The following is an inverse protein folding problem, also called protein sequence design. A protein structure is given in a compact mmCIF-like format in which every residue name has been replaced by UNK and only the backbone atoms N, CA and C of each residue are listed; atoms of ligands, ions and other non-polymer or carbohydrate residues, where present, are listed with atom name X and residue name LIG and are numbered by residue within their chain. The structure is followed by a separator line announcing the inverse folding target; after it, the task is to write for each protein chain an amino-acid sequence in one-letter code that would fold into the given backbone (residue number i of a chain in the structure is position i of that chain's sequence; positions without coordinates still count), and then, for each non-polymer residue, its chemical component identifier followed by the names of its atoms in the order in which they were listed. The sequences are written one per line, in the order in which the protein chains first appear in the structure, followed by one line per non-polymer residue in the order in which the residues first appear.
data_IF_870156650762
#
_entry.id   IF_870156650762
#
_cell.length_a   1.000
_cell.length_b   1.000
_cell.length_c   1.000
_cell.angle_alpha   90.00
_cell.angle_beta   90.00
_cell.angle_gamma   90.00
#
_symmetry.space_group_name_H-M   'P 1'
#
loop_
_entity.id
_entity.type
_entity.pdbx_description
1 polymer ?
#
# COMPACT_ATOMS: atom_id res chain seq x y z
N UNK A 1 -18.91 -33.36 -9.33
CA UNK A 1 -17.91 -33.38 -8.36
C UNK A 1 -16.47 -34.44 -9.01
N UNK A 2 -15.78 -34.30 -8.37
CA UNK A 2 -14.99 -33.27 -7.28
C UNK A 2 -14.65 -31.79 -7.84
N UNK A 3 -15.48 -30.58 -7.83
CA UNK A 3 -14.39 -29.35 -8.17
C UNK A 3 -13.94 -29.57 -6.66
N UNK A 4 -12.44 -28.84 -6.82
CA UNK A 4 -11.51 -28.12 -5.87
C UNK A 4 -12.11 -27.56 -4.93
N UNK A 5 -12.87 -27.25 -4.41
CA UNK A 5 -13.43 -25.75 -3.91
C UNK A 5 -14.54 -26.35 -3.30
N UNK A 6 -15.86 -27.53 -3.49
CA UNK A 6 -17.09 -27.37 -2.99
C UNK A 6 -17.11 -29.12 -2.95
N UNK A 7 -17.81 -30.24 -1.97
CA UNK A 7 -17.74 -31.66 -1.67
C UNK A 7 -19.25 -31.93 -2.69
N UNK A 8 -20.00 -31.13 -2.89
CA UNK A 8 -21.32 -31.07 -3.61
C UNK A 8 -21.37 -30.31 -5.00
N UNK A 9 -21.61 -30.94 -5.84
CA UNK A 9 -21.70 -29.58 -7.53
C UNK A 9 -22.95 -29.03 -7.21
N UNK A 10 -23.29 -27.53 -7.65
CA UNK A 10 -24.16 -26.56 -7.82
C UNK A 10 -25.01 -27.10 -8.99
N UNK A 11 -25.99 -26.37 -9.05
CA UNK A 11 -27.08 -26.76 -10.49
C UNK A 11 -26.40 -26.16 -11.28
N UNK A 12 -25.47 -25.15 -11.67
CA UNK A 12 -25.17 -24.04 -12.32
C UNK A 12 -23.73 -25.05 -12.70
N UNK A 13 -23.05 -25.78 -12.11
CA UNK A 13 -21.41 -26.22 -12.19
C UNK A 13 -21.85 -27.31 -13.15
N UNK A 14 -23.10 -27.42 -13.77
CA UNK A 14 -22.91 -28.27 -15.25
C UNK A 14 -24.21 -28.47 -16.11
N UNK A 15 -24.63 -26.82 -15.64
CA UNK A 15 -25.47 -26.14 -16.23
C UNK A 15 -25.62 -25.81 -17.81
N UNK A 16 -26.59 -26.76 -18.59
CA UNK A 16 -27.01 -26.29 -19.92
C UNK A 16 -28.22 -25.10 -19.74
N UNK A 17 -28.64 -24.16 -20.32
CA UNK A 17 -29.81 -22.87 -20.31
C UNK A 17 -30.08 -23.61 -21.64
N UNK A 18 -29.97 -24.23 -22.90
CA UNK A 18 -30.74 -25.51 -23.68
C UNK A 18 -29.77 -26.67 -23.69
N UNK A 19 -30.62 -28.00 -23.58
CA UNK A 19 -29.80 -29.22 -23.55
C UNK A 19 -28.41 -29.54 -24.62
N UNK A 20 -29.01 -28.77 -26.07
CA UNK A 20 -27.70 -29.10 -27.16
C UNK A 20 -27.38 -26.90 -26.91
N UNK A 21 -26.40 -26.72 -27.26
CA UNK A 21 -25.51 -25.84 -27.36
C UNK A 21 -25.72 -25.09 -28.58
N UNK A 22 -26.59 -23.69 -28.46
CA UNK A 22 -26.76 -23.43 -29.22
C UNK A 22 -25.90 -23.07 -30.88
N UNK A 23 -26.37 -23.53 -32.00
CA UNK A 23 -25.35 -23.64 -33.19
C UNK A 23 -25.09 -22.35 -33.81
N UNK A 24 -25.45 -20.89 -33.40
CA UNK A 24 -25.15 -19.97 -33.87
C UNK A 24 -25.24 -18.76 -32.44
N UNK A 25 -24.42 -17.87 -32.08
CA UNK A 25 -24.59 -16.65 -31.29
C UNK A 25 -23.80 -15.34 -32.13
N UNK A 26 -24.13 -14.12 -32.19
CA UNK A 26 -23.79 -13.41 -32.88
C UNK A 26 -22.31 -12.74 -32.21
N UNK A 27 -22.25 -12.55 -30.46
CA UNK A 27 -21.38 -12.55 -30.16
C UNK A 27 -20.54 -13.59 -29.22
N UNK A 28 -20.02 -14.41 -28.87
CA UNK A 28 -18.68 -15.34 -27.80
C UNK A 28 -17.99 -14.62 -27.25
N UNK A 29 -18.21 -14.80 -25.92
CA UNK A 29 -16.48 -13.91 -24.91
C UNK A 29 -16.36 -15.16 -24.62
N UNK A 30 -14.90 -15.73 -24.47
CA UNK A 30 -14.13 -16.38 -23.19
C UNK A 30 -12.63 -15.85 -23.41
N UNK A 31 -12.36 -15.16 -22.71
CA UNK A 31 -10.96 -15.21 -22.19
C UNK A 31 -9.99 -14.91 -21.29
N UNK A 32 -8.93 -15.54 -21.07
CA UNK A 32 -8.11 -15.37 -19.41
C UNK A 32 -7.18 -14.07 -19.83
N UNK A 33 -7.02 -13.92 -19.12
CA UNK A 33 -6.46 -11.89 -18.76
C UNK A 33 -5.08 -12.54 -18.98
N UNK A 34 -3.83 -12.18 -19.55
CA UNK A 34 -2.13 -11.80 -19.91
C UNK A 34 -1.92 -10.99 -19.26
N UNK A 35 -1.06 -11.34 -17.99
CA UNK A 35 -0.41 -10.06 -16.96
C UNK A 35 0.99 -10.30 -17.02
N UNK A 36 1.40 -9.53 -17.85
CA UNK A 36 3.02 -8.85 -17.87
C UNK A 36 3.87 -8.28 -16.68
N UNK A 37 5.14 -8.69 -15.87
CA UNK A 37 5.44 -7.48 -15.36
C UNK A 37 7.15 -7.42 -15.48
N UNK A 38 7.42 -6.37 -16.27
CA UNK A 38 8.93 -6.24 -16.92
C UNK A 38 9.21 -5.50 -15.23
N UNK A 39 11.01 -5.59 -14.67
CA UNK A 39 11.45 -5.47 -13.54
C UNK A 39 12.80 -5.06 -13.83
N UNK A 40 13.23 -3.69 -14.17
CA UNK A 40 14.55 -3.49 -14.17
C UNK A 40 15.44 -4.64 -13.87
N UNK A 41 15.28 -4.20 -12.35
CA UNK A 41 16.32 -5.37 -11.46
C UNK A 41 15.93 -6.84 -10.92
N UNK A 42 15.99 -6.96 -9.95
CA UNK A 42 16.03 -8.13 -8.84
C UNK A 42 14.43 -7.65 -8.60
N UNK A 43 13.54 -8.83 -8.07
CA UNK A 43 12.11 -8.37 -7.60
C UNK A 43 12.50 -7.74 -6.10
N UNK A 44 11.23 -7.23 -6.16
CA UNK A 44 11.62 -6.08 -4.58
C UNK A 44 12.78 -5.33 -3.90
N UNK A 45 13.66 -5.26 -5.11
CA UNK A 45 14.93 -4.76 -4.59
C UNK A 45 14.98 -2.95 -4.45
N UNK A 46 13.80 -2.58 -4.51
CA UNK A 46 12.97 -1.21 -4.26
C UNK A 46 12.55 -1.23 -2.80
N UNK A 47 11.92 0.12 -2.67
CA UNK A 47 11.35 0.52 -1.56
C UNK A 47 10.52 -0.90 -0.95
N UNK A 48 9.94 -1.67 -1.38
CA UNK A 48 9.14 -2.49 -0.83
C UNK A 48 9.89 -3.42 0.12
N UNK A 49 10.73 -4.36 -0.62
CA UNK A 49 11.60 -5.22 -0.23
C UNK A 49 12.95 -4.37 1.14
N UNK A 50 13.16 -3.32 0.97
CA UNK A 50 14.51 -2.62 2.25
C UNK A 50 13.18 -1.77 3.14
N UNK A 51 12.14 -1.21 3.24
CA UNK A 51 11.18 -1.07 4.32
C UNK A 51 11.18 -1.87 5.33
N UNK A 52 11.40 -0.95 6.57
CA UNK A 52 11.44 -1.80 8.12
C UNK A 52 10.22 -2.90 8.50
N UNK A 53 9.52 -3.19 7.60
CA UNK A 53 8.51 -3.74 7.98
C UNK A 53 7.70 -3.56 8.92
N UNK A 54 7.25 -2.32 9.22
CA UNK A 54 6.65 -2.15 10.74
C UNK A 54 5.10 -1.72 9.94
N UNK A 55 4.36 -2.93 11.25
CA UNK A 55 3.21 -2.95 10.82
C UNK A 55 1.96 -2.13 11.89
N UNK A 56 1.57 -0.92 11.91
CA UNK A 56 1.09 -0.54 13.11
C UNK A 56 -0.15 0.31 12.03
N UNK A 57 -0.92 0.86 13.55
CA UNK A 57 -2.22 1.91 13.15
C UNK A 57 -1.34 3.26 12.91
N UNK A 58 -1.99 3.86 12.01
CA UNK A 58 -1.64 4.73 11.64
C UNK A 58 -1.32 6.28 12.20
N UNK A 59 -1.27 5.86 13.60
CA UNK A 59 -0.59 7.03 14.83
C UNK A 59 0.64 7.99 14.38
N UNK A 60 1.33 7.47 13.56
CA UNK A 60 2.54 8.16 13.10
C UNK A 60 2.53 9.30 12.77
N UNK A 61 1.15 10.30 11.31
CA UNK A 61 1.26 10.76 10.92
C UNK A 61 1.24 12.05 11.64
N UNK A 62 -0.19 11.78 13.07
CA UNK A 62 -0.70 13.20 13.94
C UNK A 62 0.97 13.10 14.88
N UNK A 63 1.88 11.92 15.30
CA UNK A 63 3.03 12.44 16.32
C UNK A 63 4.54 12.88 15.58
N UNK A 64 4.59 12.18 14.71
CA UNK A 64 5.72 12.58 13.74
C UNK A 64 5.56 13.88 13.60
N UNK A 65 4.29 14.78 13.26
CA UNK A 65 4.30 16.13 13.36
C UNK A 65 4.41 17.45 14.11
N UNK A 66 4.19 16.53 15.70
CA UNK A 66 4.13 16.74 17.14
C UNK A 66 5.33 16.87 17.25
N UNK A 67 6.33 15.53 17.46
CA UNK A 67 7.88 14.99 17.48
C UNK A 67 9.14 16.15 17.33
N UNK A 68 8.92 16.04 15.74
CA UNK A 68 10.11 17.25 14.94
C UNK A 68 10.08 18.72 16.34
N UNK A 69 9.44 18.91 17.12
CA UNK A 69 9.64 20.05 18.17
C UNK A 69 9.46 19.77 19.50
N UNK A 70 10.10 18.48 19.77
CA UNK A 70 10.18 17.97 21.22
C UNK A 70 10.64 19.38 22.49
N UNK A 71 11.62 19.86 21.84
CA UNK A 71 11.96 21.19 22.84
C UNK A 71 11.30 22.36 23.23
N UNK A 72 9.86 22.44 22.40
CA UNK A 72 9.20 23.85 22.30
C UNK A 72 7.72 23.12 22.65
N UNK A 73 6.76 22.30 22.49
CA UNK A 73 5.75 22.53 22.77
C UNK A 73 5.27 23.03 23.57
N UNK A 74 5.73 23.59 25.18
CA UNK A 74 5.10 24.26 25.75
C UNK A 74 5.53 25.73 25.52
N UNK A 75 6.41 25.85 24.71
CA UNK A 75 6.07 27.67 24.20
C UNK A 75 5.52 27.95 23.34
N UNK A 76 5.41 26.65 22.85
CA UNK A 76 4.46 26.72 21.29
C UNK A 76 3.13 26.91 21.46
N UNK A 77 2.68 25.85 22.57
CA UNK A 77 1.43 26.30 23.17
C UNK A 77 1.19 27.19 23.67
N UNK A 78 2.12 27.75 24.59
CA UNK A 78 2.21 29.25 25.23
C UNK A 78 2.03 30.67 23.75
N UNK A 79 2.78 30.34 22.81
CA UNK A 79 2.60 31.00 22.05
C UNK A 79 1.43 30.90 20.88
N UNK A 80 0.95 29.89 20.79
CA UNK A 80 -0.67 29.88 20.18
C UNK A 80 -1.79 30.05 21.05
N UNK A 81 -1.35 29.78 22.67
CA UNK A 81 -2.50 31.09 23.19
C UNK A 81 -2.28 32.28 23.31
N UNK A 82 -1.52 32.96 23.67
CA UNK A 82 -0.76 34.02 23.67
C UNK A 82 -1.26 34.75 22.46
N UNK A 83 -0.84 34.71 20.50
CA UNK A 83 -1.37 34.67 19.88
C UNK A 83 -2.49 34.58 19.61
N UNK A 84 -3.32 33.98 19.90
CA UNK A 84 -4.65 33.71 19.74
C UNK A 84 -4.19 32.74 18.16
N UNK A 85 -3.87 31.81 17.97
CA UNK A 85 -3.52 30.96 17.03
C UNK A 85 -4.16 29.94 16.38
N UNK A 86 -5.07 30.23 15.74
CA UNK A 86 -6.43 28.91 15.43
C UNK A 86 -5.59 28.14 14.25
N UNK A 87 -5.16 27.43 15.23
CA UNK A 87 -4.17 26.39 14.52
C UNK A 87 -4.72 24.82 14.88
N UNK A 88 -5.94 24.20 15.58
CA UNK A 88 -6.27 22.86 16.03
C UNK A 88 -5.24 22.32 16.88
N UNK A 89 -4.42 22.81 17.64
CA UNK A 89 -3.37 22.93 18.99
C UNK A 89 -4.25 21.62 20.07
N UNK A 90 -3.82 20.03 20.03
CA UNK A 90 -4.49 19.55 21.11
C UNK A 90 -2.93 18.79 21.89
N UNK A 91 -3.47 18.54 23.40
CA UNK A 91 -2.55 17.63 23.67
C UNK A 91 -2.40 16.43 23.51
N UNK A 92 -1.90 15.33 23.89
CA UNK A 92 -1.43 13.81 23.24
C UNK A 92 -3.40 12.95 23.61
N UNK A 93 -3.28 13.70 24.92
CA UNK A 93 -3.78 12.33 25.99
C UNK A 93 -5.60 13.28 25.39
N UNK A 94 -6.12 14.56 25.10
CA UNK A 94 -7.39 15.27 24.71
C UNK A 94 -7.56 14.73 23.42
N UNK A 95 -6.33 14.46 22.63
CA UNK A 95 -6.43 14.25 20.95
C UNK A 95 -6.74 12.97 20.78
N UNK A 96 -6.18 11.97 21.90
CA UNK A 96 -6.75 10.61 22.06
C UNK A 96 -7.85 10.43 22.38
N UNK A 97 -8.49 11.08 23.45
CA UNK A 97 -10.08 11.22 24.01
C UNK A 97 -11.22 11.48 22.67
N UNK A 98 -10.72 12.48 21.83
CA UNK A 98 -11.40 12.89 21.34
C UNK A 98 -11.55 11.90 19.83
N UNK A 99 -10.76 11.47 19.39
CA UNK A 99 -10.47 9.76 18.72
C UNK A 99 -11.32 9.19 19.02
N UNK A 100 -11.60 8.77 20.56
CA UNK A 100 -12.26 7.62 21.53
C UNK A 100 -13.65 8.13 20.83
N UNK A 101 -14.24 9.58 21.34
CA UNK A 101 -15.57 9.84 21.07
C UNK A 101 -16.13 9.80 19.94
N UNK A 102 -15.38 10.33 18.65
CA UNK A 102 -15.98 10.41 17.34
C UNK A 102 -15.74 8.94 16.82
N UNK A 103 -15.08 7.54 17.74
CA UNK A 103 -15.50 6.25 17.52
C UNK A 103 -14.90 5.59 16.21
N UNK A 104 -13.34 5.97 16.16
CA UNK A 104 -12.74 5.80 15.01
C UNK A 104 -12.00 4.40 15.68
N UNK A 105 -12.20 3.70 15.15
CA UNK A 105 -11.57 2.17 15.23
C UNK A 105 -10.04 1.78 15.70
N UNK A 106 -8.98 2.21 14.83
CA UNK A 106 -8.16 2.13 15.97
C UNK A 106 -7.87 2.44 16.98
N UNK A 107 -8.68 3.37 17.79
CA UNK A 107 -8.44 3.43 19.04
C UNK A 107 -9.00 2.07 20.13
N UNK A 108 -10.00 1.41 19.83
CA UNK A 108 -9.91 0.38 20.24
C UNK A 108 -9.09 -0.72 20.52
N UNK A 109 -8.01 -0.48 19.92
CA UNK A 109 -6.64 -1.53 19.59
C UNK A 109 -5.12 -0.40 20.32
N UNK A 110 -5.99 0.34 21.07
CA UNK A 110 -4.35 1.37 21.04
C UNK A 110 -4.88 1.91 22.84
N UNK A 111 -3.83 2.20 23.39
CA UNK A 111 -4.34 2.53 25.05
C UNK A 111 -3.05 3.77 24.90
N UNK A 112 -3.46 4.88 25.27
CA UNK A 112 -3.18 5.33 26.03
C UNK A 112 -2.29 5.76 27.73
N UNK A 113 -1.62 5.46 27.65
CA UNK A 113 -1.21 5.34 29.02
C UNK A 113 -1.56 7.32 29.69
N UNK A 114 -1.73 6.88 31.12
CA UNK A 114 -1.79 8.27 32.14
C UNK A 114 -0.01 9.30 32.07
N UNK A 115 0.03 10.07 32.15
CA UNK A 115 1.20 10.52 31.84
C UNK A 115 2.07 10.70 32.67
N UNK A 116 1.67 10.11 34.54
CA UNK A 116 2.94 9.57 35.34
C UNK A 116 3.10 8.94 34.82
N UNK A 117 2.52 7.44 34.07
CA UNK A 117 3.14 6.42 33.99
C UNK A 117 4.15 6.23 32.49
N UNK A 118 4.18 6.99 31.96
CA UNK A 118 4.82 7.82 30.31
C UNK A 118 6.15 7.25 30.50
N UNK A 119 6.65 7.48 31.23
CA UNK A 119 8.03 7.29 31.42
C UNK A 119 8.53 5.55 31.78
N UNK A 120 7.97 4.99 32.80
CA UNK A 120 7.98 3.44 33.24
C UNK A 120 7.20 2.84 32.08
N UNK A 121 6.26 3.22 31.39
CA UNK A 121 5.66 2.58 30.49
C UNK A 121 6.29 2.22 29.36
N UNK A 122 7.37 3.37 28.69
CA UNK A 122 7.71 3.94 27.74
C UNK A 122 9.35 3.76 27.53
N UNK A 123 9.64 3.30 28.55
CA UNK A 123 11.06 3.36 29.41
C UNK A 123 12.00 4.57 28.91
N UNK A 124 11.54 5.67 28.22
CA UNK A 124 11.65 6.90 27.71
C UNK A 124 11.45 8.07 28.99
N UNK A 125 13.23 8.40 29.72
CA UNK A 125 13.01 9.52 30.56
C UNK A 125 12.41 10.85 30.22
N UNK A 126 11.76 11.41 31.02
CA UNK A 126 11.00 12.63 30.63
C UNK A 126 9.68 12.74 29.39
N UNK A 127 9.63 11.46 29.09
CA UNK A 127 8.48 10.85 28.19
C UNK A 127 6.93 11.86 29.21
N UNK A 128 6.42 12.96 28.33
CA UNK A 128 4.87 13.51 28.56
C UNK A 128 3.79 13.03 28.05
N UNK A 129 4.03 11.45 27.37
CA UNK A 129 2.68 10.65 26.99
C UNK A 129 3.31 9.00 26.20
N UNK A 130 2.42 8.67 26.44
CA UNK A 130 2.71 7.53 25.47
C UNK A 130 1.58 6.79 24.79
N UNK A 131 1.26 6.23 23.97
CA UNK A 131 0.43 4.99 22.98
C UNK A 131 1.03 3.98 22.84
N UNK A 132 0.62 2.90 23.67
CA UNK A 132 0.40 1.68 23.15
C UNK A 132 -0.52 1.18 22.05
N UNK A 133 0.15 0.02 21.40
CA UNK A 133 -0.67 -0.94 20.43
C UNK A 133 -0.44 -1.85 19.95
N UNK A 134 -1.35 -3.01 19.11
CA UNK A 134 -0.66 -4.20 19.16
C UNK A 134 0.28 -3.95 17.36
N UNK A 135 1.32 -4.23 17.43
CA UNK A 135 1.98 -3.76 16.11
C UNK A 135 2.74 -5.25 15.92
N UNK A 136 2.42 -5.46 14.80
CA UNK A 136 3.10 -6.67 13.43
C UNK A 136 4.74 -5.71 13.10
N UNK A 137 5.50 -7.37 13.09
CA UNK A 137 6.61 -6.99 11.95
C UNK A 137 7.12 -8.13 10.88
N UNK A 138 6.61 -7.61 9.60
CA UNK A 138 6.72 -8.64 8.55
C UNK A 138 8.48 -8.43 8.20
N UNK A 139 9.00 -9.41 7.72
CA UNK A 139 9.99 -9.47 6.93
C UNK A 139 9.57 -9.23 5.54
N UNK A 140 9.72 -7.67 5.10
CA UNK A 140 8.66 -7.45 3.53
C UNK A 140 9.35 -8.07 2.28
N UNK A 141 10.55 -8.24 2.51
CA UNK A 141 11.29 -9.23 1.26
C UNK A 141 10.95 -10.50 1.02
N UNK A 142 10.52 -11.28 2.26
CA UNK A 142 9.84 -12.78 2.18
C UNK A 142 8.40 -12.89 1.91
N UNK A 143 7.94 -11.87 2.46
CA UNK A 143 6.45 -12.04 2.13
C UNK A 143 6.16 -11.43 0.71
N UNK A 144 6.68 -10.52 0.32
CA UNK A 144 6.65 -10.35 -1.45
C UNK A 144 6.96 -11.31 -1.88
N UNK A 145 8.11 -11.69 -1.71
CA UNK A 145 8.88 -13.46 -3.08
C UNK A 145 7.46 -14.32 -3.09
N UNK A 146 6.74 -14.41 -1.12
CA UNK A 146 5.93 -15.24 -1.26
C UNK A 146 4.66 -15.24 -2.29
N UNK A 147 4.47 -13.66 -2.22
CA UNK A 147 2.75 -13.60 -2.85
C UNK A 147 3.22 -13.48 -4.52
N UNK A 148 4.47 -13.19 -4.54
CA UNK A 148 4.61 -13.51 -6.43
C UNK A 148 5.05 -14.71 -7.02
N UNK A 149 5.84 -15.27 -6.01
CA UNK A 149 5.59 -16.78 -6.46
C UNK A 149 4.13 -17.80 -6.57
N UNK A 150 3.39 -17.35 -5.73
CA UNK A 150 1.97 -17.50 -5.94
C UNK A 150 1.41 -16.96 -7.69
N UNK A 151 1.95 -15.96 -7.74
CA UNK A 151 1.50 -14.96 -8.36
C UNK A 151 1.88 -15.14 -10.26
N UNK A 152 3.28 -15.69 -9.77
CA UNK A 152 3.33 -16.57 -11.04
C UNK A 152 2.94 -17.78 -11.19
N UNK A 153 2.75 -18.97 -10.35
CA UNK A 153 2.01 -19.91 -10.54
C UNK A 153 0.30 -20.04 -10.93
N UNK A 154 0.35 -18.87 -10.92
CA UNK A 154 -1.55 -18.61 -11.53
C UNK A 154 -1.29 -18.12 -12.83
N UNK A 155 -0.10 -18.01 -13.73
CA UNK A 155 0.35 -17.59 -14.90
C UNK A 155 0.69 -15.82 -14.87
N UNK A 156 0.95 -15.38 -13.92
CA UNK A 156 1.77 -13.94 -14.35
C UNK A 156 3.35 -14.07 -15.34
N UNK A 157 2.98 -13.70 -15.88
CA UNK A 157 4.81 -13.20 -16.72
C UNK A 157 5.77 -12.46 -15.93
N UNK A 158 6.65 -13.32 -15.41
CA UNK A 158 7.40 -11.61 -14.52
C UNK A 158 8.91 -12.27 -15.32
N UNK A 159 9.57 -10.52 -15.49
CA UNK A 159 11.11 -10.39 -16.50
C UNK A 159 11.65 -9.49 -15.49
N UNK A 160 12.62 -10.10 -14.91
CA UNK A 160 13.68 -9.57 -14.16
C UNK A 160 14.78 -8.86 -14.87
N UNK A 161 15.34 -7.98 -14.90
CA UNK A 161 16.67 -7.44 -15.42
C UNK A 161 16.20 -6.97 -16.72
N UNK A 162 15.25 -6.53 -16.90
CA UNK A 162 13.98 -6.15 -18.37
C UNK A 162 13.68 -4.54 -17.82
N UNK A 163 14.60 -3.74 -18.46
CA UNK A 163 13.88 -2.28 -17.63
C UNK A 163 13.04 -1.86 -18.58
N UNK A 164 12.29 -1.00 -18.57
CA UNK A 164 11.16 -0.43 -19.49
C UNK A 164 11.99 1.31 -19.93
N UNK A 165 12.45 0.98 -21.05
CA UNK A 165 13.25 2.34 -21.35
C UNK A 165 12.10 3.40 -22.00
N UNK A 166 11.24 3.58 -22.50
CA UNK A 166 10.24 4.10 -22.99
C UNK A 166 8.60 3.81 -22.77
N UNK A 167 7.84 4.43 -22.92
CA UNK A 167 6.12 4.36 -22.62
C UNK A 167 5.73 5.54 -23.32
N UNK A 168 4.78 5.24 -24.79
CA UNK A 168 3.95 5.37 -25.62
C UNK A 168 2.95 4.73 -25.71
N UNK A 169 1.71 5.47 -26.87
CA UNK A 169 0.22 5.28 -26.88
C UNK A 169 0.21 5.51 -28.29
N UNK A 170 -0.34 4.56 -28.86
CA UNK A 170 -0.97 4.60 -30.43
C UNK A 170 -1.51 3.54 -30.47
N UNK A 171 -2.97 3.67 -31.31
CA UNK A 171 -4.11 3.80 -31.63
C UNK A 171 -4.96 2.82 -30.68
N UNK A 172 -4.49 3.08 -29.28
CA UNK A 172 -5.36 2.78 -27.79
C UNK A 172 -4.67 1.58 -27.51
N UNK A 173 -3.35 1.21 -28.46
CA UNK A 173 -2.77 0.75 -27.58
C UNK A 173 -1.23 1.27 -26.86
N UNK A 174 -1.13 0.22 -25.67
CA UNK A 174 0.53 0.77 -25.16
C UNK A 174 1.67 0.23 -25.46
N UNK A 175 2.72 1.15 -26.39
CA UNK A 175 3.97 0.21 -26.47
C UNK A 175 5.08 0.74 -25.46
N UNK A 176 5.68 -0.03 -24.69
CA UNK A 176 7.05 -0.12 -23.94
C UNK A 176 8.15 -0.54 -24.20
N UNK A 177 8.97 0.03 -24.84
CA UNK A 177 10.31 -0.54 -25.42
C UNK A 177 11.14 -0.72 -24.34
N UNK A 178 11.76 -2.46 -24.10
CA UNK A 178 13.30 -2.55 -23.69
C UNK A 178 14.25 -2.88 -24.34
N UNK A 179 15.76 -2.94 -23.79
CA UNK A 179 16.57 -3.34 -24.32
C UNK A 179 16.39 -5.08 -25.11
N UNK A 180 15.25 -5.61 -24.18
CA UNK A 180 14.72 -7.33 -24.69
C UNK A 180 13.51 -7.08 -26.06
N UNK A 181 13.13 -6.01 -26.69
CA UNK A 181 12.22 -5.79 -27.63
C UNK A 181 10.86 -4.80 -26.60
N UNK A 182 9.68 -4.66 -27.69
CA UNK A 182 8.90 -4.22 -27.40
C UNK A 182 7.73 -5.06 -27.10
N UNK A 183 7.26 -4.30 -25.79
CA UNK A 183 5.73 -5.15 -25.39
C UNK A 183 4.53 -4.12 -25.29
N UNK A 184 3.20 -4.74 -26.20
CA UNK A 184 2.01 -4.28 -26.60
C UNK A 184 1.25 -4.79 -25.42
N UNK A 185 0.78 -3.34 -24.70
CA UNK A 185 -0.59 -3.80 -24.24
C UNK A 185 -1.94 -2.76 -24.35
N UNK A 186 -2.97 -3.12 -23.92
CA UNK A 186 -4.20 -2.42 -24.11
C UNK A 186 -4.27 -1.27 -22.52
N UNK A 187 -3.65 -2.17 -21.48
CA UNK A 187 -3.19 -1.36 -20.23
C UNK A 187 -1.93 -1.49 -19.42
N UNK A 188 -1.76 -0.39 -18.98
CA UNK A 188 -0.30 -0.32 -18.59
C UNK A 188 -0.72 0.03 -17.01
N UNK A 189 -0.02 -0.49 -16.07
CA UNK A 189 0.04 -0.30 -14.63
C UNK A 189 1.22 0.18 -13.92
N UNK A 190 1.39 1.26 -13.46
CA UNK A 190 2.83 2.41 -13.39
C UNK A 190 2.73 1.78 -11.70
N UNK A 191 3.79 0.89 -11.57
CA UNK A 191 4.00 0.74 -10.16
C UNK A 191 6.02 0.44 -9.73
N UNK A 192 6.20 1.64 -10.11
CA UNK A 192 7.69 2.26 -10.56
C UNK A 192 8.48 2.92 -9.46
N UNK A 193 7.24 3.32 -8.11
CA UNK A 193 7.60 4.19 -7.22
C UNK A 193 8.48 5.14 -7.68
N UNK A 194 9.68 5.95 -7.20
CA UNK A 194 10.33 6.85 -7.21
C UNK A 194 10.74 7.05 -8.62
N UNK A 195 11.06 5.65 -9.29
CA UNK A 195 11.45 5.55 -10.61
C UNK A 195 10.95 6.14 -11.55
N UNK A 196 8.83 6.70 -11.47
CA UNK A 196 8.18 6.72 -12.14
C UNK A 196 8.84 8.11 -13.42
N UNK A 197 9.26 8.80 -12.95
CA UNK A 197 9.37 10.02 -13.91
C UNK A 197 10.53 9.57 -14.63
N UNK A 198 11.35 8.55 -14.59
CA UNK A 198 12.48 7.99 -15.74
C UNK A 198 11.30 7.74 -17.49
N UNK A 199 10.17 6.83 -16.55
CA UNK A 199 9.04 6.77 -18.00
C UNK A 199 8.08 7.83 -18.51
N UNK A 200 7.48 8.59 -17.31
CA UNK A 200 7.18 9.67 -17.49
C UNK A 200 7.57 10.92 -16.87
N UNK A 201 7.85 11.88 -17.22
CA UNK A 201 8.68 12.96 -17.59
C UNK A 201 7.88 13.73 -16.42
N UNK A 202 6.74 14.16 -16.87
CA UNK A 202 5.31 14.82 -15.84
C UNK A 202 5.26 14.90 -14.16
N UNK A 203 6.31 13.43 -14.14
CA UNK A 203 6.44 13.10 -12.31
C UNK A 203 7.64 13.76 -12.17
N UNK A 204 8.75 14.46 -12.71
CA UNK A 204 10.22 14.91 -12.20
C UNK A 204 10.25 15.80 -11.09
N UNK A 205 9.37 16.66 -10.98
CA UNK A 205 8.94 17.35 -9.89
C UNK A 205 8.05 16.78 -8.34
N UNK A 206 7.91 16.20 -8.75
CA UNK A 206 6.17 15.60 -8.61
C UNK A 206 6.52 14.63 -7.54
N UNK A 207 7.55 13.90 -7.28
CA UNK A 207 8.35 12.42 -6.49
C UNK A 207 9.45 13.03 -6.17
N UNK A 208 9.30 13.08 -4.88
CA UNK A 208 10.73 13.74 -4.43
C UNK A 208 11.13 12.50 -3.36
N UNK A 209 12.32 12.51 -2.85
CA UNK A 209 13.57 12.85 -3.28
C UNK A 209 13.74 11.93 -4.82
N UNK A 210 14.79 13.05 -5.45
CA UNK A 210 15.52 12.16 -6.62
C UNK A 210 16.63 10.90 -6.76
#
# INVERSE_FOLDING_TARGET
MPSLKRSTPNILDNHYSTEKLPTTADIVIIRKLSILVPESRQPYSGATGRNVGHLKSGSYAFIAKLAQKSANVAAVADFIRQEKIDCDFRRLKEGYENLVAVGIESTKATFCAPEQHAEQLSGIKGAKGMLSYTAGHVRPYKLIHHLFADAIAQGVNAQTNTSSTSISSSHRTWVIETPRGEIHANQVIMATNAYTASLLPEFTDKIIPY
#
